data_IF_963016936227
#
_entry.id   IF_963016936227
#
_cell.length_a   1.000
_cell.length_b   1.000
_cell.length_c   1.000
_cell.angle_alpha   90.00
_cell.angle_beta   90.00
_cell.angle_gamma   90.00
#
_symmetry.space_group_name_H-M   'P 1'
#
loop_
_entity.id
_entity.type
_entity.pdbx_description
1 polymer ?
#
# COMPACT_ATOMS: atom_id res chain seq x y z
N UNK A 1 13.56 1.94 12.20
CA UNK A 1 14.22 2.17 13.20
C UNK A 1 14.61 0.97 14.59
N UNK A 2 15.52 0.76 15.08
CA UNK A 2 16.18 -0.41 16.44
C UNK A 2 14.86 -0.13 17.51
N UNK A 3 15.43 -0.70 18.54
CA UNK A 3 14.83 -1.06 19.54
C UNK A 3 14.84 0.32 20.75
N UNK A 4 14.25 0.95 21.28
CA UNK A 4 14.56 2.08 22.20
C UNK A 4 13.69 2.26 23.78
N UNK A 5 14.33 2.98 24.63
CA UNK A 5 14.31 2.94 26.09
C UNK A 5 13.84 3.99 26.19
N UNK A 6 13.04 4.77 27.04
CA UNK A 6 11.84 3.42 27.58
C UNK A 6 11.28 3.59 26.47
N UNK A 7 10.05 3.12 26.22
CA UNK A 7 9.17 2.69 24.99
C UNK A 7 7.77 2.34 25.59
N UNK A 8 7.26 3.54 25.00
CA UNK A 8 7.88 5.08 23.89
C UNK A 8 8.31 6.07 24.60
N UNK A 9 9.03 6.29 23.44
CA UNK A 9 9.52 8.18 23.69
C UNK A 9 8.51 9.37 23.35
N UNK A 10 8.75 9.87 23.98
CA UNK A 10 7.99 11.37 23.21
C UNK A 10 9.12 12.35 22.72
N UNK A 11 8.90 12.60 21.00
CA UNK A 11 10.18 13.49 20.71
C UNK A 11 8.80 15.05 20.72
N UNK A 12 9.60 16.19 20.84
CA UNK A 12 9.03 17.20 20.84
C UNK A 12 9.48 18.26 19.47
N UNK A 13 8.91 18.66 19.07
CA UNK A 13 9.27 19.73 18.53
C UNK A 13 10.35 20.88 18.35
N UNK A 14 11.50 20.84 17.76
CA UNK A 14 12.66 21.73 17.74
C UNK A 14 13.70 20.68 18.61
N UNK A 15 13.55 19.99 18.98
CA UNK A 15 14.62 19.00 19.92
C UNK A 15 15.36 18.71 18.66
N UNK A 16 16.18 18.39 19.07
CA UNK A 16 17.60 17.36 18.03
C UNK A 16 17.12 15.51 18.32
N UNK A 17 17.38 15.11 17.09
CA UNK A 17 17.20 13.69 17.70
C UNK A 17 18.35 13.10 16.86
N UNK A 18 18.81 11.78 16.37
CA UNK A 18 19.97 11.49 16.01
C UNK A 18 19.61 10.39 15.16
N UNK A 19 19.44 9.72 14.45
CA UNK A 19 19.22 8.36 13.61
C UNK A 19 20.98 8.07 13.44
N UNK A 20 21.61 6.85 13.81
CA UNK A 20 22.49 6.14 13.74
C UNK A 20 22.62 4.89 13.15
N UNK A 21 23.55 4.63 12.04
CA UNK A 21 23.66 3.22 12.12
C UNK A 21 24.62 1.89 12.96
N UNK A 22 25.12 2.60 14.06
CA UNK A 22 25.34 2.19 15.21
C UNK A 22 24.35 1.58 15.89
N UNK A 23 24.57 0.17 15.82
CA UNK A 23 23.61 -0.71 16.73
C UNK A 23 23.86 -0.74 18.04
N UNK A 24 22.53 0.07 18.72
CA UNK A 24 22.36 0.45 20.33
C UNK A 24 21.22 0.62 20.59
N UNK A 25 21.14 0.52 21.32
CA UNK A 25 19.43 0.68 22.28
C UNK A 25 19.19 2.37 22.00
N UNK A 26 18.28 2.65 21.69
CA UNK A 26 18.09 4.36 21.58
C UNK A 26 17.28 4.63 22.69
N UNK A 27 16.98 6.46 22.90
CA UNK A 27 16.25 7.30 23.45
C UNK A 27 16.06 8.04 23.06
N UNK A 28 15.13 8.81 23.87
CA UNK A 28 15.09 10.08 23.40
C UNK A 28 15.57 11.23 22.23
N UNK A 29 16.60 11.32 22.33
CA UNK A 29 17.85 11.55 21.76
C UNK A 29 18.35 10.84 20.23
N UNK A 30 18.53 9.91 20.57
CA UNK A 30 18.69 9.26 19.41
C UNK A 30 17.90 7.54 19.06
N UNK A 31 17.80 6.82 18.00
CA UNK A 31 17.89 5.93 17.61
C UNK A 31 18.99 4.96 16.56
N UNK A 32 19.10 3.85 16.45
CA UNK A 32 19.44 2.83 15.31
C UNK A 32 18.58 2.55 14.08
N UNK A 33 19.04 2.96 12.98
CA UNK A 33 18.70 2.49 12.06
C UNK A 33 19.34 1.11 11.31
N UNK A 34 18.62 0.29 10.43
CA UNK A 34 18.92 -1.00 9.93
C UNK A 34 19.36 -0.75 8.71
N UNK A 35 19.33 0.56 8.13
CA UNK A 35 19.95 0.57 6.83
C UNK A 35 21.41 1.24 7.09
N UNK A 36 22.55 0.66 7.01
CA UNK A 36 23.83 1.05 6.97
C UNK A 36 24.21 2.08 6.25
N UNK A 37 23.56 2.34 4.74
CA UNK A 37 24.24 3.33 3.87
C UNK A 37 23.19 4.17 3.88
N UNK A 38 22.52 4.73 4.66
CA UNK A 38 21.65 6.11 5.28
C UNK A 38 22.29 6.97 5.11
N UNK A 39 23.50 7.39 5.73
CA UNK A 39 24.18 8.40 5.45
C UNK A 39 24.68 8.78 4.12
N UNK A 40 25.04 8.00 3.73
CA UNK A 40 25.22 7.84 2.14
C UNK A 40 24.62 8.71 1.23
N UNK A 41 23.11 8.63 1.60
CA UNK A 41 22.27 9.22 1.06
C UNK A 41 21.31 10.19 1.20
N UNK A 42 21.34 10.27 2.67
CA UNK A 42 20.85 11.31 3.20
C UNK A 42 21.73 12.70 2.92
N UNK A 43 21.29 14.26 2.92
CA UNK A 43 21.68 15.16 2.90
C UNK A 43 21.44 16.12 3.97
N UNK A 44 21.84 17.15 4.14
CA UNK A 44 21.35 18.64 4.85
C UNK A 44 19.85 19.06 4.40
N UNK A 45 18.83 19.11 4.89
CA UNK A 45 18.07 19.82 4.40
C UNK A 45 16.54 18.52 3.73
N UNK A 46 17.29 17.24 3.75
CA UNK A 46 16.30 16.42 3.62
C UNK A 46 14.98 16.10 4.59
N UNK A 47 13.81 15.83 4.55
CA UNK A 47 12.55 15.66 5.50
C UNK A 47 12.75 13.89 5.22
N UNK A 48 12.89 13.46 6.72
CA UNK A 48 12.84 11.98 7.07
C UNK A 48 11.03 12.09 7.94
N UNK A 49 10.57 10.98 7.27
CA UNK A 49 9.21 10.64 8.73
C UNK A 49 9.80 9.09 9.05
N UNK A 50 9.26 9.59 10.40
CA UNK A 50 9.31 8.36 11.35
C UNK A 50 7.72 7.76 11.74
N UNK A 51 7.84 6.61 12.15
CA UNK A 51 6.04 6.40 12.32
C UNK A 51 4.58 6.38 11.50
N UNK A 52 5.05 5.73 10.28
CA UNK A 52 3.84 6.13 9.51
C UNK A 52 3.67 7.84 9.02
N UNK A 53 4.60 8.23 8.93
CA UNK A 53 4.68 9.98 8.76
C UNK A 53 3.88 10.81 9.66
N UNK A 54 3.53 10.35 11.23
CA UNK A 54 3.42 11.21 11.88
C UNK A 54 4.33 11.75 12.75
N UNK A 55 5.87 11.42 12.83
CA UNK A 55 6.71 12.30 13.10
C UNK A 55 7.52 12.52 11.75
N UNK A 56 7.70 14.17 11.95
CA UNK A 56 9.09 14.38 10.53
C UNK A 56 9.57 15.09 11.12
N UNK A 57 11.35 14.85 10.91
CA UNK A 57 12.62 15.10 10.95
C UNK A 57 13.06 15.62 10.11
N UNK A 58 14.19 16.86 10.03
CA UNK A 58 15.19 17.65 8.90
C UNK A 58 16.18 16.99 9.05
N UNK A 59 17.36 17.05 8.65
CA UNK A 59 18.10 16.16 8.39
C UNK A 59 18.97 17.87 8.12
N UNK A 60 20.20 17.73 9.58
CA UNK A 60 20.87 19.36 9.73
C UNK A 60 22.31 18.35 9.35
N UNK A 61 22.89 17.83 9.79
CA UNK A 61 24.04 17.39 9.90
C UNK A 61 24.27 16.14 9.50
N UNK A 62 25.18 15.73 8.10
CA UNK A 62 25.54 13.73 8.34
C UNK A 62 26.86 13.57 8.46
N UNK A 63 27.33 12.49 9.35
CA UNK A 63 28.46 12.24 8.88
C UNK A 63 28.78 10.78 9.07
N UNK A 64 29.73 10.01 9.26
CA UNK A 64 29.74 8.65 8.69
C UNK A 64 28.55 7.53 8.95
N UNK A 65 28.02 8.01 10.32
CA UNK A 65 27.60 7.02 11.03
C UNK A 65 25.81 7.36 11.65
N UNK A 66 26.07 9.02 11.74
CA UNK A 66 25.05 9.99 12.32
C UNK A 66 24.48 10.75 11.55
N UNK A 67 23.18 10.55 11.45
CA UNK A 67 22.50 11.90 10.95
C UNK A 67 21.46 12.75 12.19
N UNK A 68 22.09 13.70 12.44
CA UNK A 68 21.28 14.57 13.16
C UNK A 68 20.54 15.44 12.62
N UNK A 69 19.05 15.51 13.29
CA UNK A 69 17.94 16.07 12.59
C UNK A 69 17.38 16.60 13.41
N UNK A 70 16.37 17.99 13.37
CA UNK A 70 15.81 18.56 13.66
C UNK A 70 14.54 18.14 14.20
N UNK A 71 13.78 17.62 14.85
CA UNK A 71 12.22 17.64 15.10
C UNK A 71 11.36 18.51 14.77
N UNK A 72 10.65 18.18 13.14
CA UNK A 72 9.84 19.56 12.83
C UNK A 72 8.28 19.08 13.49
N UNK A 73 8.00 17.94 13.14
CA UNK A 73 6.80 17.59 13.74
C UNK A 73 7.29 16.14 14.84
N UNK A 74 7.04 16.76 16.31
CA UNK A 74 6.76 15.51 17.30
C UNK A 74 6.16 14.44 17.41
N UNK A 75 6.14 13.51 18.22
CA UNK A 75 4.85 12.64 18.86
C UNK A 75 5.65 11.67 19.78
N UNK A 76 4.90 10.44 19.83
CA UNK A 76 5.07 9.24 20.60
C UNK A 76 5.48 8.38 19.21
N UNK A 77 6.99 7.93 19.87
CA UNK A 77 7.91 6.76 19.08
C UNK A 77 8.08 5.71 19.95
N UNK A 78 7.70 4.67 18.86
CA UNK A 78 8.01 3.31 19.05
C UNK A 78 9.58 2.50 19.22
N UNK A 79 9.37 1.30 19.24
CA UNK A 79 10.58 0.60 18.81
C UNK A 79 10.46 -0.28 17.54
N UNK A 80 10.75 -0.02 16.52
CA UNK A 80 10.93 -1.40 15.56
C UNK A 80 9.96 -0.35 14.49
N UNK A 81 9.33 1.03 14.41
CA UNK A 81 8.88 1.77 13.63
C UNK A 81 9.87 1.65 12.06
N UNK A 82 8.91 2.58 11.18
CA UNK A 82 9.10 2.51 9.55
C UNK A 82 9.91 3.69 9.97
N UNK A 83 10.65 4.26 8.67
CA UNK A 83 11.31 4.90 8.29
C UNK A 83 11.35 5.51 6.45
N UNK A 84 10.95 6.48 6.22
CA UNK A 84 10.64 6.83 4.89
C UNK A 84 11.13 8.25 4.36
N UNK A 85 11.58 8.59 3.86
CA UNK A 85 12.61 9.50 3.23
C UNK A 85 12.23 9.56 1.60
N UNK A 86 10.80 10.35 1.50
CA UNK A 86 10.41 10.88 -0.07
C UNK A 86 11.25 11.25 -1.02
N UNK A 87 11.10 10.47 -2.29
CA UNK A 87 12.09 11.42 -3.39
C UNK A 87 14.02 11.29 -3.29
N UNK A 88 14.05 10.07 -2.57
CA UNK A 88 15.18 9.43 -2.32
C UNK A 88 15.61 8.42 -2.85
N UNK A 89 16.17 8.07 -4.02
CA UNK A 89 16.39 6.68 -4.19
C UNK A 89 17.73 5.73 -3.13
N UNK A 90 16.75 5.09 -3.04
CA UNK A 90 18.21 4.31 -1.70
C UNK A 90 18.89 3.48 -2.53
N UNK A 91 18.80 3.15 -3.84
CA UNK A 91 19.96 2.48 -4.23
C UNK A 91 19.82 1.10 -4.24
N UNK A 92 18.70 0.05 -3.65
CA UNK A 92 18.34 -0.44 -2.95
C UNK A 92 17.52 -1.49 -3.67
N UNK A 93 17.54 -2.92 -4.05
CA UNK A 93 16.25 -3.63 -4.90
C UNK A 93 15.06 -3.37 -3.86
N UNK A 94 14.09 -3.26 -4.38
CA UNK A 94 12.69 -3.99 -4.18
C UNK A 94 12.67 -5.58 -3.60
N UNK A 95 13.41 -6.12 -3.86
CA UNK A 95 13.94 -7.71 -3.83
C UNK A 95 14.88 -7.84 -3.28
N UNK A 96 14.51 -8.54 -2.10
CA UNK A 96 16.55 -8.61 -0.95
C UNK A 96 16.55 -10.28 -1.47
N UNK A 97 17.39 -10.49 -1.24
CA UNK A 97 18.23 -11.85 -0.96
C UNK A 97 17.29 -12.39 0.09
N UNK A 98 16.63 -11.78 1.38
CA UNK A 98 16.11 -12.45 2.44
C UNK A 98 14.36 -12.02 1.83
N UNK A 99 13.73 -11.65 1.02
CA UNK A 99 12.48 -11.87 0.09
C UNK A 99 12.65 -13.38 -0.48
N UNK A 100 13.60 -13.78 -0.72
CA UNK A 100 14.27 -14.72 -2.17
C UNK A 100 13.86 -15.91 -1.15
N UNK A 101 14.19 -15.70 -0.18
CA UNK A 101 14.34 -17.37 0.79
C UNK A 101 12.90 -16.94 1.41
N UNK A 102 12.23 -16.22 1.46
CA UNK A 102 10.35 -15.94 1.84
C UNK A 102 9.70 -16.79 0.48
N UNK A 103 10.16 -16.25 -0.63
CA UNK A 103 9.45 -16.68 -1.85
C UNK A 103 9.66 -18.07 -2.04
N UNK A 104 10.81 -18.87 -1.85
CA UNK A 104 11.17 -20.02 -1.84
C UNK A 104 10.08 -20.75 -0.83
N UNK A 105 9.83 -20.36 0.17
CA UNK A 105 9.34 -21.10 1.44
C UNK A 105 8.12 -20.83 1.00
N UNK A 106 6.97 -19.40 0.32
CA UNK A 106 5.74 -19.54 0.14
C UNK A 106 5.20 -20.42 -1.42
N UNK A 107 6.47 -20.77 -2.26
CA UNK A 107 6.14 -21.39 -3.42
C UNK A 107 6.07 -22.78 -2.59
N UNK A 108 7.26 -23.01 -1.71
CA UNK A 108 6.99 -24.97 -1.20
C UNK A 108 5.65 -25.08 -0.61
N UNK A 109 5.29 -23.97 0.21
CA UNK A 109 3.79 -24.01 0.82
C UNK A 109 2.80 -23.79 -0.41
N UNK A 110 2.74 -23.58 -1.31
CA UNK A 110 1.51 -23.61 -2.26
C UNK A 110 0.70 -22.90 -2.34
N UNK A 111 1.30 -21.47 -2.22
CA UNK A 111 0.99 -19.75 -1.72
C UNK A 111 0.77 -19.72 -3.33
N UNK A 112 -0.63 -18.88 -3.43
CA UNK A 112 -1.56 -18.62 -4.69
C UNK A 112 -1.46 -17.17 -5.56
N UNK A 113 -0.80 -16.32 -4.34
CA UNK A 113 -0.24 -14.97 -4.72
C UNK A 113 0.51 -14.58 -3.99
N UNK A 114 1.81 -13.25 -4.16
CA UNK A 114 2.37 -13.10 -3.41
C UNK A 114 2.21 -11.52 -3.85
N UNK A 115 2.72 -10.57 -3.00
CA UNK A 115 2.72 -8.92 -2.93
C UNK A 115 4.18 -8.27 -3.07
N UNK A 116 4.48 -7.84 -4.05
CA UNK A 116 5.79 -7.66 -3.79
C UNK A 116 5.94 -5.68 -3.65
N UNK A 117 6.48 -5.65 -1.81
CA UNK A 117 6.88 -4.38 -1.45
C UNK A 117 7.62 -3.58 -2.14
N UNK A 118 7.60 -2.39 -2.29
CA UNK A 118 7.95 -0.93 -2.76
C UNK A 118 8.54 -0.97 -3.90
N UNK A 119 7.79 -1.51 -5.13
CA UNK A 119 7.88 -1.91 -6.22
C UNK A 119 8.03 -0.23 -6.84
N UNK A 120 9.18 -0.03 -7.54
CA UNK A 120 9.21 1.62 -8.18
C UNK A 120 9.33 1.13 -10.00
N UNK A 121 9.81 0.26 -10.57
CA UNK A 121 10.03 -0.15 -12.06
C UNK A 121 9.31 -1.58 -11.89
N UNK A 122 9.38 -1.68 -13.76
CA UNK A 122 9.05 -3.20 -14.25
C UNK A 122 10.04 -4.54 -13.54
N UNK A 123 11.18 -3.55 -13.40
CA UNK A 123 12.03 -4.74 -13.50
C UNK A 123 12.04 -5.45 -11.82
N UNK A 124 11.27 -4.34 -10.61
CA UNK A 124 11.22 -5.67 -9.47
C UNK A 124 10.11 -6.47 -10.07
N UNK A 125 9.57 -6.06 -10.46
CA UNK A 125 8.54 -7.46 -10.75
C UNK A 125 9.18 -8.48 -11.87
N UNK A 126 9.52 -8.48 -12.79
CA UNK A 126 10.61 -8.98 -13.42
C UNK A 126 11.53 -10.45 -12.20
N UNK A 127 12.38 -9.37 -11.64
CA UNK A 127 13.19 -10.36 -10.20
C UNK A 127 12.30 -11.32 -9.63
N UNK A 128 11.02 -10.78 -8.92
CA UNK A 128 10.33 -11.79 -8.59
C UNK A 128 10.13 -12.85 -9.32
N UNK A 129 9.52 -12.16 -10.78
CA UNK A 129 8.61 -13.41 -11.53
C UNK A 129 9.79 -14.64 -12.23
N UNK A 130 11.07 -14.15 -12.16
CA UNK A 130 12.12 -14.94 -12.25
C UNK A 130 12.82 -16.15 -11.62
N UNK A 131 12.78 -15.46 -10.04
CA UNK A 131 12.91 -15.88 -9.57
C UNK A 131 11.80 -16.99 -8.46
N UNK A 132 10.76 -16.46 -8.80
CA UNK A 132 9.76 -17.65 -8.67
C UNK A 132 9.76 -18.89 -9.70
N UNK A 133 10.08 -18.53 -10.86
CA UNK A 133 10.20 -19.48 -11.69
C UNK A 133 11.62 -20.48 -11.70
N UNK A 134 12.16 -20.07 -10.92
CA UNK A 134 13.61 -20.77 -10.66
C UNK A 134 13.09 -22.20 -9.91
N UNK A 135 12.17 -21.52 -8.40
CA UNK A 135 11.75 -22.09 -7.34
C UNK A 135 10.18 -23.69 -8.29
N UNK A 136 10.07 -23.18 -9.17
CA UNK A 136 9.06 -24.22 -9.76
C UNK A 136 7.70 -23.64 -10.41
N UNK A 137 7.50 -22.47 -9.77
CA UNK A 137 6.27 -21.92 -9.74
C UNK A 137 6.08 -20.52 -10.00
N UNK A 138 5.06 -20.04 -10.79
CA UNK A 138 5.02 -18.88 -10.51
C UNK A 138 3.53 -18.36 -9.61
N UNK A 139 3.31 -17.47 -8.74
CA UNK A 139 2.48 -17.60 -8.22
C UNK A 139 1.50 -15.79 -9.44
N UNK A 140 0.44 -15.75 -8.66
CA UNK A 140 -0.45 -14.21 -8.88
C UNK A 140 0.43 -12.89 -8.38
N UNK A 141 1.35 -12.53 -9.40
CA UNK A 141 2.40 -11.17 -8.80
C UNK A 141 1.82 -9.64 -8.51
N UNK A 142 1.41 -9.33 -7.20
CA UNK A 142 0.74 -8.22 -7.58
C UNK A 142 1.69 -7.51 -7.22
N UNK A 143 1.78 -5.95 -7.18
CA UNK A 143 3.16 -5.40 -7.19
C UNK A 143 2.04 -3.68 -5.98
N UNK A 144 2.84 -4.21 -4.89
CA UNK A 144 2.51 -2.95 -4.33
C UNK A 144 2.66 -1.12 -4.41
N UNK A 145 1.82 -0.40 -4.59
CA UNK A 145 2.21 0.81 -5.05
C UNK A 145 2.35 1.77 -3.70
N UNK A 146 3.75 1.75 -3.02
CA UNK A 146 4.02 2.62 -2.09
C UNK A 146 5.12 3.88 -1.50
N UNK A 147 5.40 4.35 -3.50
CA UNK A 147 6.40 4.76 -3.55
C UNK A 147 5.85 5.79 -4.71
N UNK A 148 6.12 6.98 -4.52
CA UNK A 148 6.23 8.15 -5.88
C UNK A 148 6.86 7.68 -6.54
N UNK A 149 7.99 7.27 -6.87
CA UNK A 149 8.54 6.62 -8.25
C UNK A 149 7.77 5.77 -9.05
N UNK A 150 7.02 5.12 -8.19
CA UNK A 150 5.83 3.98 -9.26
C UNK A 150 5.47 4.66 -9.44
N UNK A 151 4.72 5.59 -9.51
CA UNK A 151 3.77 7.19 -10.33
C UNK A 151 3.73 7.13 -11.83
N UNK A 152 5.09 7.24 -11.70
CA UNK A 152 5.60 7.33 -13.31
C UNK A 152 6.10 6.70 -14.19
N UNK A 153 5.89 4.97 -13.59
CA UNK A 153 6.36 3.99 -14.07
C UNK A 153 5.12 3.22 -13.82
N UNK A 154 3.68 3.38 -13.32
CA UNK A 154 2.64 2.88 -13.40
C UNK A 154 2.26 1.57 -14.97
N UNK A 155 2.40 2.25 -15.72
CA UNK A 155 2.34 1.20 -16.92
C UNK A 155 2.77 0.33 -17.42
N UNK A 156 4.25 0.37 -17.04
CA UNK A 156 5.24 -0.52 -17.25
C UNK A 156 4.70 -1.64 -15.86
N UNK A 157 4.52 -1.33 -14.96
CA UNK A 157 4.32 -1.90 -13.64
C UNK A 157 3.71 -2.88 -13.95
N UNK A 158 2.24 -2.24 -14.95
CA UNK A 158 1.19 -3.40 -14.57
C UNK A 158 1.73 -4.17 -15.96
N UNK A 159 2.24 -3.99 -17.15
CA UNK A 159 2.43 -4.96 -17.51
C UNK A 159 2.88 -5.94 -17.09
N UNK A 160 3.94 -5.96 -16.38
CA UNK A 160 4.71 -6.89 -15.76
C UNK A 160 3.83 -7.48 -14.38
N UNK A 161 3.47 -6.91 -13.72
CA UNK A 161 2.45 -7.65 -12.46
C UNK A 161 0.91 -8.26 -13.29
N UNK A 162 0.43 -9.05 -12.23
CA UNK A 162 -0.79 -9.79 -12.35
C UNK A 162 -1.88 -8.95 -12.10
N UNK A 163 -1.41 -7.82 -10.81
CA UNK A 163 -2.69 -7.10 -10.21
C UNK A 163 -1.34 -6.05 -9.21
N UNK A 164 -2.57 -5.07 -8.87
CA UNK A 164 -1.37 -3.85 -8.00
C UNK A 164 -2.46 -3.94 -6.32
N UNK A 165 -1.92 -3.40 -5.79
CA UNK A 165 -1.66 -2.87 -4.28
C UNK A 165 -1.99 -1.12 -4.02
N UNK A 166 -2.78 -0.69 -3.94
CA UNK A 166 -2.71 1.03 -3.39
C UNK A 166 -2.61 1.00 -2.15
N UNK A 167 -1.33 0.87 -1.61
CA UNK A 167 -0.94 0.62 -0.03
C UNK A 167 -0.73 2.38 0.32
N UNK A 168 -2.00 2.86 0.55
CA UNK A 168 -2.00 4.39 0.89
C UNK A 168 -1.40 4.99 2.10
N UNK A 169 -0.86 3.87 2.99
CA UNK A 169 -0.22 4.42 4.42
C UNK A 169 1.24 4.57 3.99
N UNK A 170 2.15 3.83 3.30
CA UNK A 170 3.32 4.29 2.52
C UNK A 170 3.55 5.51 1.60
N UNK A 171 2.35 5.59 0.47
CA UNK A 171 2.38 6.26 -0.36
C UNK A 171 1.36 7.63 0.03
N UNK A 172 0.71 7.66 1.10
CA UNK A 172 0.52 8.66 2.22
C UNK A 172 1.56 9.74 2.59
N UNK A 173 2.79 8.79 3.13
CA UNK A 173 4.13 9.62 3.36
C UNK A 173 4.86 10.11 1.84
N UNK A 174 4.50 9.14 1.05
CA UNK A 174 5.66 9.74 -0.43
C UNK A 174 5.23 10.78 -0.92
N UNK A 175 3.90 11.31 -1.23
CA UNK A 175 3.11 12.19 -2.05
C UNK A 175 2.46 13.20 -0.97
N UNK A 176 2.32 14.26 -1.29
CA UNK A 176 1.20 15.14 -0.22
C UNK A 176 0.10 14.53 -0.28
N UNK A 177 -0.61 14.53 1.10
CA UNK A 177 -1.53 13.99 1.67
C UNK A 177 -2.66 13.95 0.46
N UNK A 178 -2.85 15.42 0.28
CA UNK A 178 -3.69 15.88 -0.31
C UNK A 178 -4.21 15.66 -1.93
N UNK A 179 -3.51 14.52 -2.57
CA UNK A 179 -3.04 14.11 -3.35
C UNK A 179 -3.58 12.78 -3.54
N UNK A 180 -4.17 11.78 -2.17
CA UNK A 180 -3.69 10.57 -1.99
C UNK A 180 -4.97 9.99 -2.83
N UNK A 181 -6.33 11.00 -3.04
CA UNK A 181 -7.33 10.43 -3.45
C UNK A 181 -7.25 10.70 -4.66
N UNK A 182 -6.96 11.42 -5.42
CA UNK A 182 -6.34 11.29 -6.61
C UNK A 182 -5.56 10.57 -7.66
N UNK A 183 -4.69 10.06 -6.83
CA UNK A 183 -3.58 9.48 -7.33
C UNK A 183 -4.31 7.58 -7.36
N UNK A 184 -5.26 7.93 -6.21
CA UNK A 184 -5.39 6.36 -6.20
C UNK A 184 -6.61 6.05 -7.34
N UNK A 185 -7.46 7.26 -7.76
CA UNK A 185 -8.22 7.20 -8.82
C UNK A 185 -7.31 6.72 -10.10
N UNK A 186 -6.58 7.84 -10.46
CA UNK A 186 -5.81 7.70 -11.45
C UNK A 186 -5.25 5.96 -11.71
N UNK A 187 -4.46 5.67 -10.43
CA UNK A 187 -3.81 4.16 -10.21
C UNK A 187 -5.19 3.35 -10.80
N UNK A 188 -6.43 3.37 -10.31
CA UNK A 188 -7.18 2.35 -10.14
C UNK A 188 -8.04 2.39 -11.75
N UNK A 189 -8.10 3.46 -12.27
CA UNK A 189 -8.36 3.86 -13.66
C UNK A 189 -7.39 2.93 -14.49
N UNK A 190 -6.28 3.27 -14.36
CA UNK A 190 -5.42 2.45 -15.06
C UNK A 190 -4.89 0.75 -15.23
N UNK A 191 -5.05 0.53 -13.86
CA UNK A 191 -5.38 -0.94 -13.79
C UNK A 191 -6.74 -1.76 -14.03
N UNK A 192 -7.91 -0.90 -13.94
CA UNK A 192 -8.89 -1.56 -14.37
C UNK A 192 -9.00 -1.34 -16.02
N UNK A 193 -8.17 -0.26 -16.97
CA UNK A 193 -8.75 -0.33 -17.97
C UNK A 193 -7.21 -1.39 -19.14
N UNK A 194 -6.29 -1.55 -17.97
CA UNK A 194 -5.40 -2.90 -18.44
C UNK A 194 -5.53 -4.33 -17.68
N UNK A 195 -7.00 -4.36 -17.21
CA UNK A 195 -7.95 -6.02 -17.00
C UNK A 195 -6.84 -6.27 -15.45
N UNK A 196 -6.36 -5.23 -14.83
CA UNK A 196 -5.58 -5.85 -13.77
C UNK A 196 -6.39 -5.53 -12.49
N UNK A 197 -6.53 -6.93 -11.28
CA UNK A 197 -7.09 -6.13 -10.18
C UNK A 197 -6.37 -5.50 -9.07
N UNK A 198 -7.29 -4.68 -8.59
CA UNK A 198 -7.39 -3.73 -7.54
C UNK A 198 -7.21 -4.18 -6.35
N UNK A 199 -6.23 -3.96 -5.65
CA UNK A 199 -6.68 -3.89 -3.92
C UNK A 199 -5.97 -2.76 -3.24
N UNK A 200 -7.57 -1.89 -2.46
CA UNK A 200 -6.94 -0.71 -1.96
C UNK A 200 -6.97 -1.38 -0.13
N UNK A 201 -5.53 -0.82 0.12
CA UNK A 201 -5.16 -1.82 1.01
C UNK A 201 -4.84 -0.09 2.21
N UNK A 202 -4.85 -0.40 3.84
CA UNK A 202 -4.04 0.53 4.72
C UNK A 202 -5.42 1.59 5.22
N UNK A 203 -5.25 1.83 6.57
CA UNK A 203 -6.34 2.93 7.18
C UNK A 203 -7.75 3.06 6.53
N UNK A 204 -8.38 1.24 6.52
CA UNK A 204 -9.89 1.63 5.87
C UNK A 204 -10.82 1.43 6.91
N UNK A 205 -10.95 1.10 7.98
CA UNK A 205 -11.58 0.81 9.29
C UNK A 205 -10.35 1.19 10.55
N UNK A 206 -9.67 1.84 9.99
CA UNK A 206 -8.79 2.27 11.06
C UNK A 206 -8.60 2.30 12.75
N UNK A 207 -9.95 3.02 12.66
CA UNK A 207 -10.55 3.14 14.11
C UNK A 207 -11.10 2.34 15.16
N UNK A 208 -11.55 1.12 14.08
CA UNK A 208 -11.94 -0.31 14.75
C UNK A 208 -10.81 -1.12 15.43
N UNK A 209 -9.68 -0.51 15.15
CA UNK A 209 -8.59 -1.29 15.98
C UNK A 209 -8.96 -1.02 17.57
N UNK A 210 -9.96 0.11 18.22
CA UNK A 210 -9.67 0.42 19.36
C UNK A 210 -11.37 0.31 19.71
N UNK A 211 -12.20 0.33 18.25
CA UNK A 211 -13.89 0.78 18.50
C UNK A 211 -14.58 -0.50 17.85
N UNK A 212 -15.71 -0.35 18.66
CA UNK A 212 -16.71 -1.51 18.02
C UNK A 212 -17.50 -1.09 16.70
N UNK A 213 -16.73 0.15 15.87
CA UNK A 213 -17.82 0.94 15.20
C UNK A 213 -16.80 1.93 14.15
N UNK A 214 -16.62 2.36 12.89
CA UNK A 214 -16.21 2.98 12.38
C UNK A 214 -16.59 4.65 12.47
N UNK A 215 -15.75 5.53 11.95
CA UNK A 215 -16.24 6.36 11.78
C UNK A 215 -17.12 6.92 10.64
N UNK A 216 -17.70 7.94 10.00
CA UNK A 216 -18.41 8.39 9.05
C UNK A 216 -17.39 8.71 7.89
N UNK A 217 -16.19 9.06 7.86
CA UNK A 217 -15.46 9.18 7.43
C UNK A 217 -14.32 8.03 6.58
N UNK A 218 -14.42 7.22 6.99
CA UNK A 218 -13.71 5.60 7.02
C UNK A 218 -14.75 4.81 6.12
N UNK A 219 -16.27 4.64 6.76
CA UNK A 219 -17.30 4.45 6.02
C UNK A 219 -17.63 5.02 4.57
N UNK A 220 -17.54 6.09 4.74
CA UNK A 220 -17.15 6.59 3.40
C UNK A 220 -16.22 6.34 1.94
N UNK A 221 -14.70 6.37 3.07
CA UNK A 221 -13.72 6.23 2.36
C UNK A 221 -13.46 4.59 1.63
N UNK A 222 -14.27 3.87 2.26
CA UNK A 222 -14.02 2.48 1.95
C UNK A 222 -15.48 2.29 0.15
N UNK A 223 -16.50 2.61 0.82
CA UNK A 223 -17.32 3.08 -0.01
C UNK A 223 -16.94 3.82 -1.33
N UNK A 224 -16.05 4.81 -1.15
CA UNK A 224 -15.25 5.63 -2.28
C UNK A 224 -14.42 4.33 -3.15
N UNK A 225 -13.94 3.84 -2.32
CA UNK A 225 -12.79 2.92 -3.10
C UNK A 225 -13.75 1.67 -4.02
N UNK A 226 -14.68 1.42 -3.29
CA UNK A 226 -15.20 0.44 -4.19
C UNK A 226 -16.19 0.77 -5.40
N UNK A 227 -16.38 2.40 -5.51
CA UNK A 227 -17.40 3.12 -6.49
C UNK A 227 -16.40 3.63 -7.34
N UNK A 228 -14.69 3.83 -6.96
CA UNK A 228 -13.96 4.01 -7.82
C UNK A 228 -13.25 2.94 -8.65
N UNK A 229 -13.66 1.35 -8.11
CA UNK A 229 -13.73 -0.10 -9.14
C UNK A 229 -12.64 -0.74 -8.64
N UNK A 230 -12.36 -0.43 -7.11
CA UNK A 230 -11.27 -1.50 -6.51
C UNK A 230 -12.30 -3.05 -6.65
N UNK A 231 -11.15 -3.89 -6.49
CA UNK A 231 -11.96 -5.36 -6.87
C UNK A 231 -11.43 -5.72 -5.67
N UNK A 232 -10.36 -5.20 -4.95
CA UNK A 232 -10.52 -5.72 -3.18
C UNK A 232 -10.46 -4.76 -2.11
N UNK A 233 -10.81 -4.59 -1.11
CA UNK A 233 -10.60 -3.97 -0.18
C UNK A 233 -9.56 -5.01 1.26
N UNK A 234 -8.47 -4.51 1.99
CA UNK A 234 -7.99 -4.47 2.84
C UNK A 234 -8.01 -4.22 4.27
N UNK A 235 -8.04 -5.29 5.56
CA UNK A 235 -7.40 -4.51 6.28
C UNK A 235 -6.65 -4.97 6.93
N UNK A 236 -5.92 -4.03 7.91
CA UNK A 236 -4.39 -4.25 8.36
C UNK A 236 -4.54 -4.47 9.94
N UNK A 237 -4.27 -3.55 10.42
CA UNK A 237 -4.26 -3.80 11.91
C UNK A 237 -5.99 -4.23 12.83
N UNK A 238 -6.87 -3.61 12.06
CA UNK A 238 -7.85 -3.91 12.33
C UNK A 238 -8.39 -5.22 12.73
N UNK A 239 -8.02 -6.24 11.98
CA UNK A 239 -7.96 -7.21 11.76
C UNK A 239 -7.05 -8.40 12.51
N UNK A 240 -6.00 -7.56 12.39
CA UNK A 240 -4.23 -8.16 12.83
C UNK A 240 -4.26 -8.33 14.49
N UNK A 241 -4.28 -6.96 14.92
CA UNK A 241 -3.77 -6.33 16.26
C UNK A 241 -5.19 -5.94 16.67
N UNK A 242 -6.44 -5.74 16.48
CA UNK A 242 -7.27 -4.90 16.71
C UNK A 242 -8.13 -5.90 17.68
N UNK A 243 -9.10 -4.64 18.62
CA UNK A 243 -9.70 -5.09 19.68
C UNK A 243 -10.80 -6.47 19.24
N UNK A 244 -11.49 -5.68 17.64
CA UNK A 244 -12.90 -5.69 17.29
C UNK A 244 -12.08 -6.39 15.93
N UNK A 245 -11.79 -7.62 15.45
CA UNK A 245 -11.41 -8.28 14.54
C UNK A 245 -12.63 -8.68 13.37
N UNK A 246 -13.53 -9.37 14.05
CA UNK A 246 -14.51 -10.04 13.29
C UNK A 246 -15.71 -8.88 12.81
N UNK A 247 -15.86 -7.47 14.22
CA UNK A 247 -16.83 -6.93 13.67
C UNK A 247 -16.09 -5.92 12.52
N UNK A 248 -14.84 -5.36 12.52
CA UNK A 248 -14.35 -4.92 11.53
C UNK A 248 -14.58 -5.29 9.88
N UNK A 249 -14.57 -6.60 10.00
CA UNK A 249 -14.62 -7.07 8.50
C UNK A 249 -16.14 -7.27 8.30
N UNK A 250 -16.88 -8.17 9.32
CA UNK A 250 -17.95 -7.92 9.41
C UNK A 250 -19.06 -6.01 8.80
N UNK A 251 -18.45 -5.32 9.33
CA UNK A 251 -18.46 -3.73 8.58
C UNK A 251 -17.91 -3.50 7.18
N UNK A 252 -16.99 -4.31 6.77
CA UNK A 252 -16.33 -3.83 5.47
C UNK A 252 -17.19 -4.75 4.75
N UNK A 253 -17.42 -6.15 4.72
CA UNK A 253 -18.78 -6.49 4.17
C UNK A 253 -19.81 -6.05 4.01
N UNK A 254 -20.32 -5.62 5.20
CA UNK A 254 -21.62 -4.55 4.68
C UNK A 254 -21.63 -3.77 4.23
N UNK A 255 -20.46 -2.39 3.98
CA UNK A 255 -20.27 -1.22 3.36
C UNK A 255 -20.31 -1.98 1.86
N UNK A 256 -19.05 -2.65 1.47
CA UNK A 256 -19.45 -3.40 0.13
C UNK A 256 -20.95 -3.86 -0.36
N UNK A 257 -21.40 -4.77 0.03
CA UNK A 257 -22.70 -4.75 -0.03
C UNK A 257 -23.81 -3.80 -0.40
N UNK A 258 -23.79 -2.76 0.71
CA UNK A 258 -24.55 -2.02 0.57
C UNK A 258 -24.30 -0.72 -0.80
N UNK A 259 -23.03 -0.65 -1.34
CA UNK A 259 -22.38 0.30 -2.17
C UNK A 259 -21.95 -0.34 -3.80
N UNK A 260 -22.14 -1.77 -3.75
CA UNK A 260 -22.01 -2.29 -4.80
C UNK A 260 -23.10 -2.07 -6.00
N UNK A 261 -24.36 -1.91 -5.74
CA UNK A 261 -25.28 -1.63 -6.20
C UNK A 261 -24.93 -0.32 -6.99
N UNK A 262 -24.27 0.19 -6.51
CA UNK A 262 -24.25 1.89 -6.98
C UNK A 262 -22.88 2.37 -8.36
N UNK A 263 -22.05 1.14 -8.35
CA UNK A 263 -21.07 0.93 -9.08
C UNK A 263 -21.28 1.73 -10.38
N UNK A 264 -20.76 2.50 -10.84
CA UNK A 264 -21.04 3.13 -12.07
C UNK A 264 -21.58 1.81 -13.35
N UNK A 265 -20.59 0.62 -13.40
CA UNK A 265 -20.54 -0.35 -14.30
C UNK A 265 -21.39 -0.96 -13.86
N UNK A 266 -22.53 -0.98 -12.92
CA UNK A 266 -23.79 -1.61 -12.44
C UNK A 266 -24.57 -1.23 -13.22
N UNK A 267 -25.24 0.12 -13.43
CA UNK A 267 -26.09 0.44 -13.56
C UNK A 267 -26.49 0.51 -15.35
N UNK A 268 -24.97 0.46 -16.06
CA UNK A 268 -25.02 0.13 -17.52
C UNK A 268 -25.16 -1.18 -17.86
N UNK A 269 -24.85 -2.36 -17.06
CA UNK A 269 -25.49 -3.45 -16.81
C UNK A 269 -26.54 -3.76 -16.71
N UNK A 270 -27.28 -2.84 -15.75
CA UNK A 270 -29.25 -2.97 -15.54
C UNK A 270 -29.37 -2.35 -17.03
N UNK A 271 -29.04 -1.40 -17.50
CA UNK A 271 -29.68 -0.85 -19.21
C UNK A 271 -29.27 -1.62 -20.11
N UNK A 272 -27.79 -2.47 -20.26
CA UNK A 272 -27.60 -2.92 -21.03
C UNK A 272 -28.57 -4.59 -21.48
N UNK A 273 -28.73 -5.27 -20.03
CA UNK A 273 -29.97 -6.14 -20.08
C UNK A 273 -30.67 -5.63 -20.37
N UNK A 274 -32.09 -4.61 -20.42
CA UNK A 274 -33.48 -4.39 -20.40
C UNK A 274 -32.69 -3.77 -22.32
N UNK A 275 -32.10 -3.86 -23.04
CA UNK A 275 -31.71 -3.24 -24.32
C UNK A 275 -31.38 -4.82 -24.84
N UNK A 276 -30.59 -5.62 -24.37
CA UNK A 276 -30.64 -7.33 -24.92
C UNK A 276 -31.86 -7.89 -24.49
N UNK A 277 -32.88 -8.06 -23.92
CA UNK A 277 -34.03 -8.43 -23.85
C UNK A 277 -35.11 -7.94 -24.53
N UNK A 278 -34.54 -6.85 -24.98
CA UNK A 278 -35.61 -5.68 -25.64
C UNK A 278 -35.41 -5.86 -27.16
N UNK A 279 -35.36 -6.85 -28.44
CA UNK A 279 -35.56 -7.17 -30.04
C UNK A 279 -34.21 -6.32 -30.64
N UNK A 280 -33.29 -6.46 -31.39
CA UNK A 280 -31.98 -6.31 -31.90
C UNK A 280 -30.89 -5.69 -31.66
N UNK A 281 -29.85 -7.10 -31.46
CA UNK A 281 -28.20 -6.62 -30.72
C UNK A 281 -27.79 -5.96 -32.04
N UNK A 282 -26.98 -4.91 -32.01
CA UNK A 282 -26.00 -4.21 -32.81
C UNK A 282 -25.10 -4.90 -32.89
N UNK A 283 -24.10 -5.15 -33.65
CA UNK A 283 -22.87 -5.63 -33.37
C UNK A 283 -21.65 -4.63 -32.59
N UNK A 284 -22.33 -3.64 -31.80
CA UNK A 284 -21.58 -2.38 -31.29
C UNK A 284 -21.96 -3.06 -29.55
N UNK A 285 -23.11 -3.60 -29.43
CA UNK A 285 -24.08 -3.56 -28.60
C UNK A 285 -23.27 -5.11 -27.55
N UNK A 286 -22.94 -5.98 -28.81
CA UNK A 286 -22.02 -7.42 -28.38
C UNK A 286 -20.73 -7.15 -28.52
N UNK A 287 -20.04 -6.03 -28.77
CA UNK A 287 -18.63 -5.97 -28.20
C UNK A 287 -18.84 -5.35 -26.88
N UNK A 288 -19.64 -4.72 -26.78
CA UNK A 288 -19.90 -4.08 -25.09
C UNK A 288 -20.22 -4.90 -24.31
N UNK A 289 -21.01 -5.71 -24.76
CA UNK A 289 -21.45 -7.12 -23.81
C UNK A 289 -20.02 -7.83 -23.87
N UNK A 290 -19.43 -8.26 -24.78
CA UNK A 290 -18.38 -9.22 -24.16
C UNK A 290 -17.64 -8.47 -23.35
N UNK A 291 -16.85 -7.17 -23.22
CA UNK A 291 -15.91 -6.03 -22.64
C UNK A 291 -16.92 -6.42 -21.14
N UNK A 292 -18.13 -6.04 -21.05
CA UNK A 292 -18.65 -6.42 -19.25
C UNK A 292 -18.39 -7.68 -18.81
N UNK A 293 -18.72 -8.28 -20.17
CA UNK A 293 -19.03 -9.82 -20.08
C UNK A 293 -17.83 -10.23 -19.06
N UNK A 294 -16.09 -9.51 -19.69
CA UNK A 294 -15.16 -10.04 -19.31
C UNK A 294 -14.69 -9.32 -17.83
N UNK A 295 -15.40 -8.13 -17.60
CA UNK A 295 -15.49 -7.50 -16.35
C UNK A 295 -15.95 -7.99 -15.36
N UNK A 296 -17.32 -8.77 -15.93
CA UNK A 296 -17.91 -9.17 -14.40
C UNK A 296 -17.36 -10.71 -13.86
N UNK A 297 -16.14 -11.16 -14.50
CA UNK A 297 -15.69 -12.28 -13.96
C UNK A 297 -14.55 -11.96 -12.75
N UNK A 298 -14.68 -9.94 -12.42
CA UNK A 298 -13.78 -9.64 -11.12
C UNK A 298 -15.05 -9.10 -10.82
N UNK A 299 -15.79 -9.65 -9.87
CA UNK A 299 -16.22 -9.04 -8.58
C UNK A 299 -16.09 -9.24 -7.39
N UNK A 300 -15.60 -7.83 -6.76
CA UNK A 300 -15.50 -7.71 -5.44
C UNK A 300 -16.14 -8.49 -4.27
N UNK A 301 -15.09 -10.39 -4.37
CA UNK A 301 -15.91 -11.37 -3.22
C UNK A 301 -14.88 -11.43 -2.67
N UNK A 302 -13.59 -10.84 -2.24
CA UNK A 302 -12.23 -11.07 -1.55
C UNK A 302 -12.31 -9.98 -0.34
N UNK A 303 -12.69 -10.01 0.76
CA UNK A 303 -11.93 -9.18 1.74
C UNK A 303 -10.54 -10.21 1.95
N UNK A 304 -9.18 -9.26 1.87
CA UNK A 304 -8.11 -9.86 2.08
C UNK A 304 -7.83 -9.64 3.78
N UNK A 305 -7.71 -10.61 4.76
CA UNK A 305 -7.11 -10.88 5.92
C UNK A 305 -6.14 -11.31 6.20
N UNK A 306 -5.11 -9.73 6.20
CA UNK A 306 -3.50 -10.16 6.88
C UNK A 306 -2.98 -11.54 7.49
#
# INVERSE_FOLDING_TARGET
>A
IGQISPDPVHLTSGDLFTLTTRQILGSAGIASVTFDRLPDVVRPGNIIFLNDGLIQLEAIKVSNADIVCKVIVGGELRSRKGLNIPNIDLGISAFTEHDHEWLQFAIENGVDAISQSFVEAKSDIVLVREAAKACGRVPFIIAKIERSGALNNIDEILEAADGIMIARGDLGVEIPIERIAVVQKQLMRKANMSGKPVITATQMLESMTDNSRPTRAEATDVANAILDGTDCVMLSGESAMGKFPVESTAMLVKIAVAIEPSRPGHRVREALKVIVTGNEVTGGDLITLSVESALQQWTVTAVLIP
#
